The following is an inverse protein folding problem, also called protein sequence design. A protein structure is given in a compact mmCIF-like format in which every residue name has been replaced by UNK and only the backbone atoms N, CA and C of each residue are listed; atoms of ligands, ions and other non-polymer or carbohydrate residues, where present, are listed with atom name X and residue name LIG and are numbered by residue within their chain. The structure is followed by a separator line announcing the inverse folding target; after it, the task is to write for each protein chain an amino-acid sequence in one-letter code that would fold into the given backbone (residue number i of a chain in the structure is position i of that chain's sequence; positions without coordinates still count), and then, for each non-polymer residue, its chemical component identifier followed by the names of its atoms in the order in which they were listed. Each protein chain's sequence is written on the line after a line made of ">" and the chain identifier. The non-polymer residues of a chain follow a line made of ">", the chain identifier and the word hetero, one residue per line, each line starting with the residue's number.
data_IF_940589184379
#
_entry.id   IF_940589184379
#
_cell.length_a   1.000
_cell.length_b   1.000
_cell.length_c   1.000
_cell.angle_alpha   90.00
_cell.angle_beta   90.00
_cell.angle_gamma   90.00
#
_symmetry.space_group_name_H-M   'P 1'
#
loop_
_entity.id
_entity.type
_entity.pdbx_description
1 polymer ?
#
# COMPACT_ATOMS: atom_id res chain seq x y z
N UNK A 1 1.98 4.54 0.67
CA UNK A 1 0.86 5.29 0.63
C UNK A 1 0.43 5.97 -0.58
N UNK A 2 0.44 5.10 -1.76
CA UNK A 2 -0.35 4.90 -2.96
C UNK A 2 -1.89 5.38 -2.84
N UNK A 3 -2.82 4.75 -1.64
CA UNK A 3 -3.95 4.76 -1.46
C UNK A 3 -4.72 3.62 -2.72
N UNK A 4 -3.77 2.51 -2.65
CA UNK A 4 -3.85 1.54 -3.50
C UNK A 4 -5.18 0.87 -2.69
N UNK A 5 -5.91 0.00 -3.52
CA UNK A 5 -6.50 -0.97 -3.09
C UNK A 5 -7.46 -1.95 -4.14
N UNK A 6 -8.34 -3.09 -3.96
CA UNK A 6 -8.87 -4.34 -4.64
C UNK A 6 -10.17 -3.21 -5.50
N UNK A 7 -10.12 -2.95 -6.06
CA UNK A 7 -12.03 -2.58 -6.98
C UNK A 7 -13.11 -3.22 -6.92
N UNK A 8 -12.66 -4.72 -7.01
CA UNK A 8 -14.02 -5.29 -6.79
C UNK A 8 -14.13 -5.58 -5.89
N UNK A 9 -13.53 -5.91 -4.54
CA UNK A 9 -13.65 -6.32 -3.07
C UNK A 9 -13.86 -5.50 -2.09
N UNK A 10 -12.51 -4.14 -2.18
CA UNK A 10 -12.73 -3.10 -0.59
C UNK A 10 -13.37 -2.02 -1.73
N UNK A 11 -13.82 -1.57 -0.40
CA UNK A 11 -14.47 0.33 -0.53
C UNK A 11 -12.88 0.66 -0.77
N UNK A 12 -12.96 1.84 -1.85
CA UNK A 12 -12.41 2.81 -1.55
C UNK A 12 -11.96 4.40 -0.21
N UNK A 13 -10.63 4.18 -0.21
CA UNK A 13 -10.50 5.13 0.79
C UNK A 13 -11.55 6.33 0.67
N UNK A 14 -11.36 7.21 1.33
CA UNK A 14 -12.11 8.45 1.04
C UNK A 14 -11.25 9.63 0.95
N UNK A 15 -10.52 9.66 -0.09
CA UNK A 15 -9.87 10.60 -1.11
C UNK A 15 -10.46 12.21 -0.65
N UNK A 16 -11.80 12.91 -0.26
CA UNK A 16 -12.54 13.83 -0.57
C UNK A 16 -12.22 14.30 0.94
N UNK A 17 -12.07 13.33 2.11
CA UNK A 17 -12.20 13.56 3.65
C UNK A 17 -11.04 14.73 4.00
N UNK A 18 -11.55 15.96 3.96
CA UNK A 18 -10.38 16.89 4.68
C UNK A 18 -10.00 16.73 6.32
N UNK A 19 -10.76 16.37 6.67
CA UNK A 19 -9.98 15.14 7.59
C UNK A 19 -9.27 14.10 7.89
N UNK A 20 -8.74 13.25 6.37
CA UNK A 20 -8.19 12.41 6.01
C UNK A 20 -8.79 10.82 6.07
N UNK A 21 -8.22 9.91 5.55
CA UNK A 21 -8.53 8.68 5.83
C UNK A 21 -7.60 7.54 6.12
N UNK A 22 -7.63 7.19 7.66
CA UNK A 22 -6.18 6.64 8.44
C UNK A 22 -6.44 5.39 8.71
N UNK A 23 -7.54 4.86 7.86
CA UNK A 23 -7.52 2.93 7.29
C UNK A 23 -6.33 2.35 6.36
N UNK A 24 -6.36 1.38 6.42
CA UNK A 24 -5.53 0.51 5.59
C UNK A 24 -6.27 0.04 4.41
N UNK A 25 -5.44 -0.91 3.57
CA UNK A 25 -6.13 -1.88 2.33
C UNK A 25 -4.56 -2.62 2.28
N UNK A 26 -5.46 -3.70 2.57
CA UNK A 26 -4.46 -4.93 1.99
C UNK A 26 -4.35 -6.30 1.47
N UNK A 27 -3.79 -6.53 0.56
CA UNK A 27 -3.96 -7.39 -0.41
C UNK A 27 -2.19 -8.11 -0.78
N UNK A 28 -2.45 -9.35 -1.56
CA UNK A 28 -1.18 -10.24 -1.63
C UNK A 28 -0.04 -9.67 -2.41
N UNK A 29 0.99 -9.73 -2.13
CA UNK A 29 2.02 -8.78 -2.86
C UNK A 29 2.03 -10.49 -4.38
N UNK A 30 1.62 -11.03 -4.74
CA UNK A 30 1.44 -11.86 -6.05
C UNK A 30 0.23 -11.07 -6.74
N UNK A 31 -1.06 -10.15 -6.23
CA UNK A 31 -1.85 -9.12 -7.27
C UNK A 31 -1.53 -8.75 -8.03
N UNK A 32 -2.23 -8.84 -9.33
CA UNK A 32 -2.62 -8.13 -10.57
C UNK A 32 -2.67 -7.01 -10.19
N UNK A 33 -2.12 -6.55 -11.25
CA UNK A 33 -1.96 -4.66 -11.25
C UNK A 33 -3.30 -4.45 -11.78
N UNK A 34 -3.72 -5.46 -12.80
CA UNK A 34 -5.11 -4.73 -12.87
C UNK A 34 -6.53 -4.67 -12.51
N UNK A 35 -6.22 -5.43 -11.08
CA UNK A 35 -6.92 -5.64 -9.72
C UNK A 35 -7.02 -4.55 -8.90
N UNK A 36 -6.07 -3.35 -8.82
CA UNK A 36 -5.64 -2.72 -8.59
C UNK A 36 -6.04 -1.14 -8.89
N UNK A 37 -6.89 -0.21 -8.08
CA UNK A 37 -7.13 0.84 -8.11
C UNK A 37 -6.53 1.77 -7.06
N UNK A 38 -6.33 3.34 -7.48
CA UNK A 38 -5.95 4.11 -6.65
C UNK A 38 -7.06 5.50 -6.23
N UNK A 39 -7.31 5.77 -4.98
CA UNK A 39 -7.81 6.77 -4.58
C UNK A 39 -7.44 8.02 -4.53
N UNK A 40 -6.06 8.06 -4.38
CA UNK A 40 -5.35 8.98 -4.03
C UNK A 40 -5.42 10.28 -5.22
N UNK A 41 -5.84 11.31 -5.45
CA UNK A 41 -6.08 12.14 -6.09
C UNK A 41 -4.87 13.37 -6.23
N UNK A 42 -3.70 13.31 -5.41
CA UNK A 42 -3.23 14.37 -4.90
C UNK A 42 -2.23 14.19 -5.36
N UNK A 43 -1.65 13.05 -6.68
CA UNK A 43 -0.55 13.41 -7.35
C UNK A 43 -1.10 13.02 -8.81
N UNK A 44 -0.01 13.46 -9.44
CA UNK A 44 0.33 12.92 -11.12
C UNK A 44 -0.02 11.63 -11.21
N UNK A 45 -1.49 11.21 -11.84
CA UNK A 45 -1.41 9.41 -12.01
C UNK A 45 -1.06 8.77 -12.72
N UNK A 46 -0.46 9.87 -14.15
CA UNK A 46 0.01 9.72 -15.17
C UNK A 46 1.10 7.98 -15.45
N UNK A 47 1.84 8.42 -14.13
CA UNK A 47 3.56 7.25 -14.53
C UNK A 47 2.52 6.23 -13.65
N UNK A 48 2.14 5.90 -12.69
CA UNK A 48 1.53 4.88 -12.35
C UNK A 48 0.65 3.94 -13.39
N UNK A 49 -0.45 4.79 -14.25
CA UNK A 49 -1.04 4.59 -15.13
C UNK A 49 -0.26 3.47 -16.10
N UNK A 50 0.59 4.19 -16.55
CA UNK A 50 1.89 3.42 -17.55
C UNK A 50 2.61 2.20 -17.33
N UNK A 51 2.84 2.91 -15.69
CA UNK A 51 3.65 1.13 -15.04
C UNK A 51 3.35 1.70 -13.65
N UNK A 52 2.32 0.11 -13.09
CA UNK A 52 2.37 0.46 -11.70
C UNK A 52 3.48 0.19 -10.75
N UNK A 53 4.34 -0.21 -11.54
CA UNK A 53 5.97 -0.42 -10.50
C UNK A 53 6.36 0.73 -10.03
N UNK A 54 6.25 1.65 -10.30
CA UNK A 54 6.44 3.06 -10.01
C UNK A 54 6.31 3.33 -8.60
N UNK A 55 5.04 2.38 -8.26
CA UNK A 55 4.42 3.19 -6.50
C UNK A 55 4.64 1.58 -5.94
N UNK A 56 4.63 0.74 -6.58
CA UNK A 56 4.64 -0.67 -5.91
C UNK A 56 5.15 -1.52 -6.66
N UNK A 57 6.17 -1.93 -6.58
CA UNK A 57 7.38 -2.14 -7.36
C UNK A 57 7.35 -4.06 -7.34
N UNK A 58 5.89 -4.29 -7.53
CA UNK A 58 6.02 -5.98 -6.73
C UNK A 58 6.50 -7.51 -7.98
N UNK A 59 6.84 -6.72 -9.06
CA UNK A 59 7.01 -7.32 -9.89
C UNK A 59 8.92 -7.81 -10.01
N UNK A 60 9.66 -6.57 -9.52
CA UNK A 60 11.24 -6.45 -9.19
C UNK A 60 11.37 -7.25 -7.97
N UNK A 61 10.16 -6.86 -7.00
CA UNK A 61 10.16 -8.04 -5.76
C UNK A 61 10.17 -9.42 -5.67
N UNK A 62 9.10 -10.11 -6.69
CA UNK A 62 9.13 -11.18 -6.75
C UNK A 62 10.11 -11.80 -7.81
N UNK A 63 10.48 -10.84 -8.30
CA UNK A 63 11.81 -11.61 -9.14
C UNK A 63 13.07 -11.84 -7.99
N UNK A 64 13.52 -10.84 -6.98
CA UNK A 64 14.13 -11.14 -6.35
C UNK A 64 13.94 -12.17 -5.43
N UNK A 65 12.69 -12.76 -4.86
CA UNK A 65 12.18 -13.98 -4.21
C UNK A 65 12.64 -14.81 -4.74
N UNK A 66 12.35 -14.91 -6.13
CA UNK A 66 12.66 -16.01 -7.27
C UNK A 66 14.57 -15.90 -7.16
N UNK A 67 15.28 -15.22 -7.53
CA UNK A 67 16.72 -14.92 -7.40
C UNK A 67 17.24 -15.28 -5.85
N UNK A 68 16.63 -15.92 -4.65
CA UNK A 68 16.96 -16.19 -3.50
C UNK A 68 17.64 -14.97 -2.69
N UNK A 69 17.41 -13.37 -3.35
CA UNK A 69 18.00 -12.60 -2.72
C UNK A 69 17.34 -11.80 -1.65
N UNK A 70 16.07 -12.21 -1.80
CA UNK A 70 14.94 -11.82 -0.77
C UNK A 70 14.23 -13.20 0.18
N UNK A 71 13.48 -13.38 0.97
CA UNK A 71 13.07 -14.70 1.59
C UNK A 71 11.92 -14.68 0.92
N UNK A 72 10.82 -13.64 1.84
CA UNK A 72 9.11 -13.75 1.03
C UNK A 72 8.76 -12.50 0.95
N UNK A 73 7.88 -12.12 0.25
CA UNK A 73 6.93 -11.11 0.39
C UNK A 73 6.09 -11.11 1.42
N UNK A 74 6.12 -10.08 2.24
CA UNK A 74 4.52 -10.05 3.10
C UNK A 74 3.24 -9.94 2.42
N UNK A 75 2.33 -9.61 3.52
CA UNK A 75 1.29 -8.78 2.62
C UNK A 75 1.28 -7.00 2.47
N UNK A 76 1.23 -6.76 1.44
CA UNK A 76 1.34 -5.37 0.96
C UNK A 76 0.24 -4.44 1.49
N UNK A 77 0.36 -3.41 2.47
CA UNK A 77 -0.53 -2.40 3.21
C UNK A 77 -0.18 -1.50 2.22
N UNK A 78 -1.51 -0.74 2.22
CA UNK A 78 -1.69 0.76 1.61
C UNK A 78 -2.38 1.72 2.49
N UNK A 79 -1.92 2.80 2.65
CA UNK A 79 -2.54 3.80 3.07
C UNK A 79 -3.01 4.96 2.45
N UNK A 80 -3.58 5.86 2.76
CA UNK A 80 -3.92 7.91 2.18
C UNK A 80 -2.64 8.43 2.47
N UNK A 81 -1.75 9.36 1.51
CA UNK A 81 -0.66 10.22 1.45
C UNK A 81 -1.32 11.19 2.28
N UNK A 82 -2.54 11.60 2.52
CA UNK A 82 -2.76 12.72 3.07
C UNK A 82 -3.86 12.45 4.47
N UNK A 83 -2.92 12.49 5.15
CA UNK A 83 -3.35 12.55 6.71
C UNK A 83 -2.82 13.57 7.60
N UNK A 84 -4.14 14.69 7.89
CA UNK A 84 -3.59 15.63 8.69
C UNK A 84 -3.07 15.67 9.88
N UNK A 85 -3.71 14.60 10.71
CA UNK A 85 -3.82 14.50 11.66
C UNK A 85 -2.59 13.18 12.75
N UNK A 86 -1.88 13.89 12.90
CA UNK A 86 -0.79 13.18 12.95
C UNK A 86 -1.08 12.12 14.16
N UNK A 87 -1.65 12.33 15.47
CA UNK A 87 -2.60 11.57 16.43
C UNK A 87 -3.15 10.27 16.34
N UNK A 88 -4.11 10.54 14.79
CA UNK A 88 -4.99 9.37 14.36
C UNK A 88 -3.49 8.39 13.50
N UNK A 89 -2.77 8.90 12.90
CA UNK A 89 -1.74 7.93 12.48
C UNK A 89 -0.93 7.40 13.21
N UNK A 90 -0.71 7.88 14.62
CA UNK A 90 -0.56 7.10 15.77
C UNK A 90 -0.99 6.16 16.40
N UNK A 91 -2.34 6.63 16.53
CA UNK A 91 -3.60 6.33 17.29
C UNK A 91 -4.34 4.96 16.41
N UNK A 92 -4.53 5.14 14.79
CA UNK A 92 -5.02 3.92 14.02
C UNK A 92 -3.67 3.65 12.90
N UNK A 93 -3.52 4.16 12.13
CA UNK A 93 -2.82 3.69 10.88
C UNK A 93 -1.38 3.17 11.23
N UNK A 94 -0.68 3.30 12.22
CA UNK A 94 0.62 2.48 12.47
C UNK A 94 -0.13 1.55 13.52
N UNK A 95 -0.89 1.30 14.03
CA UNK A 95 -0.91 0.17 14.92
C UNK A 95 -1.59 -1.02 14.29
N UNK A 96 -2.33 -0.56 13.33
CA UNK A 96 -2.95 -1.96 11.81
C UNK A 96 -2.06 -2.41 11.00
N UNK A 97 -0.78 -1.06 10.38
CA UNK A 97 0.33 -1.64 10.32
C UNK A 97 0.89 -2.83 10.85
N UNK A 98 1.42 -2.19 12.20
CA UNK A 98 2.39 -3.41 13.09
C UNK A 98 1.58 -4.67 13.28
N UNK A 99 0.74 -4.21 13.77
CA UNK A 99 -0.23 -5.67 13.99
C UNK A 99 0.09 -6.76 13.00
N UNK A 100 -0.21 -6.67 11.13
CA UNK A 100 0.40 -7.56 10.23
C UNK A 100 1.95 -7.68 10.01
N UNK A 101 2.69 -7.07 10.38
CA UNK A 101 4.20 -6.70 9.89
C UNK A 101 4.23 -8.07 11.76
N UNK A 102 3.52 -8.13 12.77
CA UNK A 102 4.21 -8.96 13.70
C UNK A 102 3.72 -10.65 13.73
N UNK A 103 2.13 -10.48 12.65
CA UNK A 103 1.51 -12.04 12.50
C UNK A 103 2.39 -12.50 12.09
N UNK A 104 2.97 -11.86 10.22
CA UNK A 104 3.59 -12.16 9.68
C UNK A 104 5.34 -12.19 9.48
N UNK A 105 5.77 -11.92 10.75
CA UNK A 105 7.10 -12.21 11.28
C UNK A 105 8.27 -10.98 10.31
N UNK A 106 7.38 -10.10 10.16
CA UNK A 106 8.40 -8.95 8.90
C UNK A 106 9.63 -8.44 9.62
N UNK A 107 10.67 -9.30 8.81
CA UNK A 107 12.27 -8.67 8.78
C UNK A 107 12.14 -7.12 8.95
N UNK A 108 11.79 -7.00 7.54
CA UNK A 108 11.98 -5.48 7.03
C UNK A 108 10.95 -4.83 6.02
N UNK A 109 10.87 -3.55 6.21
CA UNK A 109 9.68 -3.16 5.20
C UNK A 109 10.45 -2.22 4.02
N UNK A 110 9.72 -2.43 2.44
CA UNK A 110 10.21 -0.89 1.76
C UNK A 110 8.96 -0.07 2.39
N UNK A 111 8.83 1.26 2.32
CA UNK A 111 8.39 2.23 2.21
C UNK A 111 8.60 2.45 1.15
N UNK A 112 7.29 3.17 0.52
CA UNK A 112 7.51 4.16 -1.36
C UNK A 112 6.55 4.98 -1.04
N UNK A 113 6.72 6.41 -1.08
CA UNK A 113 6.06 7.54 -0.84
C UNK A 113 5.48 7.85 -2.26
N UNK A 114 3.40 8.58 -2.60
CA UNK A 114 3.42 8.77 -3.74
C UNK A 114 3.21 10.55 -3.33
#
# INVERSE_FOLDING_TARGET
>A
SAGGYLAESQEPFDAGNLLGDYTIRTFSATTHFEEISYAHEHYDQTAVKSDPQVLMPLGLLNEMVTAGKIGELATVVNFMGYQPDVSQVLDITIPAILEIAKEEKVDAALLVPA
#
